data_IF_174624253682
#
_entry.id   IF_174624253682
#
_cell.length_a   1.000
_cell.length_b   1.000
_cell.length_c   1.000
_cell.angle_alpha   90.00
_cell.angle_beta   90.00
_cell.angle_gamma   90.00
#
_symmetry.space_group_name_H-M   'P 1'
#
loop_
_entity.id
_entity.type
_entity.pdbx_description
1 polymer ?
#
# COMPACT_ATOMS: atom_id res chain seq x y z
N UNK A 1 27.78 11.90 -7.11
CA UNK A 1 28.54 11.18 -6.88
C UNK A 1 28.62 9.63 -6.77
N UNK A 2 28.84 8.84 -7.22
CA UNK A 2 29.02 7.76 -7.34
C UNK A 2 28.38 6.74 -5.91
N UNK A 3 27.67 7.16 -5.30
CA UNK A 3 27.64 6.63 -3.74
C UNK A 3 25.71 5.96 -4.40
N UNK A 4 25.80 4.38 -4.62
CA UNK A 4 24.71 4.04 -4.42
C UNK A 4 23.83 3.88 -2.98
N UNK A 5 23.17 4.31 -2.99
CA UNK A 5 22.60 3.92 -0.96
C UNK A 5 22.14 2.51 -1.29
N UNK A 6 22.50 1.45 -1.16
CA UNK A 6 21.97 0.22 -1.06
C UNK A 6 20.85 0.11 -0.14
N UNK A 7 19.48 0.07 -0.55
CA UNK A 7 18.55 0.09 0.52
C UNK A 7 18.87 -1.14 1.04
N UNK A 8 18.61 -1.05 2.38
CA UNK A 8 18.56 -2.11 3.20
C UNK A 8 17.22 -2.50 3.52
N UNK A 9 16.87 -3.54 2.84
CA UNK A 9 15.33 -4.19 3.84
C UNK A 9 15.03 -3.97 4.73
N UNK A 10 13.88 -3.50 5.12
CA UNK A 10 13.23 -3.49 6.18
C UNK A 10 13.10 -5.05 7.03
N UNK A 11 13.47 -5.20 7.91
CA UNK A 11 12.95 -6.78 8.51
C UNK A 11 11.69 -7.16 8.46
N UNK A 12 11.06 -6.10 8.08
CA UNK A 12 9.28 -6.52 8.56
C UNK A 12 9.01 -6.86 7.17
N UNK A 13 9.68 -6.79 6.15
CA UNK A 13 9.19 -7.10 5.03
C UNK A 13 9.01 -8.83 4.46
N UNK A 14 9.85 -9.52 5.53
CA UNK A 14 9.66 -10.52 5.62
C UNK A 14 8.67 -11.41 5.96
N UNK A 15 7.83 -10.34 6.51
CA UNK A 15 6.56 -11.42 7.04
C UNK A 15 5.09 -10.84 6.76
N UNK A 16 5.64 -9.82 5.05
CA UNK A 16 4.31 -9.10 4.18
C UNK A 16 3.98 -10.98 3.72
N UNK A 17 2.97 -11.24 3.55
CA UNK A 17 2.23 -12.42 3.40
C UNK A 17 1.86 -12.12 1.87
N UNK A 18 2.10 -13.35 1.20
CA UNK A 18 1.98 -13.13 -0.42
C UNK A 18 0.34 -12.94 -0.64
N UNK A 19 0.71 -12.02 -1.67
CA UNK A 19 -0.61 -11.12 -2.90
C UNK A 19 -1.75 -12.10 -3.18
N UNK A 20 -2.63 -11.80 -3.75
CA UNK A 20 -3.70 -12.24 -4.34
C UNK A 20 -3.69 -11.17 -5.35
N UNK A 21 -3.19 -11.04 -6.39
CA UNK A 21 -2.43 -10.10 -7.39
C UNK A 21 -3.78 -10.06 -8.54
N UNK A 22 -4.47 -9.04 -8.81
CA UNK A 22 -5.85 -8.79 -10.43
C UNK A 22 -4.47 -8.85 -11.27
N UNK A 23 -5.31 -9.03 -12.06
CA UNK A 23 -4.37 -8.67 -13.70
C UNK A 23 -4.97 -7.28 -13.87
N UNK A 24 -4.69 -6.24 -13.24
CA UNK A 24 -4.96 -4.93 -13.57
C UNK A 24 -3.73 -3.54 -14.37
N UNK A 25 -4.21 -2.92 -15.10
CA UNK A 25 -3.37 -2.14 -15.92
C UNK A 25 -2.26 -1.06 -15.00
N UNK A 26 -1.33 -0.97 -15.53
CA UNK A 26 -0.25 0.20 -14.80
C UNK A 26 -0.98 1.22 -14.52
N UNK A 27 -1.50 1.68 -15.17
CA UNK A 27 -2.63 2.79 -15.23
C UNK A 27 -3.44 2.74 -13.86
N UNK A 28 -4.20 1.78 -13.97
CA UNK A 28 -5.04 1.55 -12.76
C UNK A 28 -3.91 1.65 -11.41
N UNK A 29 -3.10 1.37 -11.24
CA UNK A 29 -2.18 1.31 -10.39
C UNK A 29 -1.64 2.64 -9.61
N UNK A 30 -1.34 3.23 -10.71
CA UNK A 30 -0.42 4.30 -10.52
C UNK A 30 -1.60 5.34 -10.01
N UNK A 31 -3.00 5.13 -10.55
CA UNK A 31 -4.16 6.27 -10.47
C UNK A 31 -4.46 5.71 -8.83
N UNK A 32 -4.20 4.56 -8.26
CA UNK A 32 -4.57 3.79 -6.60
C UNK A 32 -3.51 4.71 -6.01
N UNK A 33 -1.93 4.34 -6.19
CA UNK A 33 -0.86 5.26 -5.33
C UNK A 33 -1.00 6.98 -5.35
N UNK A 34 -1.63 7.27 -6.59
CA UNK A 34 -2.32 9.09 -6.38
C UNK A 34 -3.32 8.96 -5.36
N UNK A 35 -4.52 8.41 -5.32
CA UNK A 35 -5.04 8.40 -4.46
C UNK A 35 -5.13 7.90 -3.04
N UNK A 36 -4.02 7.01 -2.75
CA UNK A 36 -3.34 6.55 -1.77
C UNK A 36 -2.75 7.80 -1.00
N UNK A 37 -1.94 8.15 -1.82
CA UNK A 37 -1.21 9.36 -1.02
C UNK A 37 -1.74 10.45 -1.17
N UNK A 38 -3.18 10.79 -1.40
CA UNK A 38 -4.06 11.85 -1.15
C UNK A 38 -4.88 11.73 -0.38
N UNK A 39 -5.17 10.44 0.44
CA UNK A 39 -6.11 10.23 1.47
C UNK A 39 -5.30 9.06 3.01
N UNK A 40 -4.72 8.30 2.19
CA UNK A 40 -4.35 7.49 3.24
C UNK A 40 -2.95 7.33 3.72
N UNK A 41 -1.75 7.68 3.12
CA UNK A 41 -0.38 8.06 2.99
C UNK A 41 -0.43 8.99 4.67
N UNK A 42 -1.00 9.83 5.07
CA UNK A 42 -1.03 10.57 5.92
C UNK A 42 -0.63 9.84 7.44
N UNK A 43 -1.68 8.79 7.66
CA UNK A 43 -1.60 8.06 8.43
C UNK A 43 -1.12 6.57 8.20
N UNK A 44 -0.95 5.88 7.33
CA UNK A 44 -0.60 4.48 6.87
C UNK A 44 0.88 4.67 6.44
N UNK A 45 1.14 5.79 5.89
CA UNK A 45 2.64 6.50 5.38
C UNK A 45 3.16 5.80 4.24
N UNK A 46 3.76 6.62 3.73
CA UNK A 46 4.52 7.03 2.21
C UNK A 46 4.49 5.47 1.61
N UNK A 47 4.58 4.79 0.38
CA UNK A 47 4.74 3.59 0.12
C UNK A 47 4.08 2.84 0.87
N UNK A 48 3.09 2.74 1.32
CA UNK A 48 2.59 1.55 2.25
C UNK A 48 3.22 1.09 3.68
N UNK A 49 4.31 1.87 3.95
CA UNK A 49 5.07 1.43 4.95
C UNK A 49 4.78 2.83 6.73
N UNK A 50 3.95 1.76 7.07
CA UNK A 50 3.50 2.27 8.64
C UNK A 50 4.88 2.52 9.17
N UNK A 51 5.04 3.90 9.74
CA UNK A 51 6.01 4.60 10.50
C UNK A 51 5.46 4.09 12.40
N UNK A 52 4.45 3.02 12.50
CA UNK A 52 3.93 2.45 13.46
C UNK A 52 3.00 3.33 14.88
N UNK A 53 2.47 2.89 15.19
CA UNK A 53 0.84 3.16 15.40
C UNK A 53 0.11 2.90 14.66
N UNK A 54 -0.48 2.81 13.78
CA UNK A 54 -1.32 1.99 12.71
C UNK A 54 -1.03 1.18 12.00
N UNK A 55 -1.95 0.49 11.37
CA UNK A 55 -1.54 -0.93 11.20
C UNK A 55 -0.92 -1.13 9.94
N UNK A 56 0.31 -2.05 9.46
CA UNK A 56 0.49 -2.08 8.12
C UNK A 56 -0.15 -2.49 7.20
N UNK A 57 -0.49 -1.92 6.31
CA UNK A 57 -1.10 -2.80 5.24
C UNK A 57 -1.13 -3.27 4.18
N UNK A 58 0.20 -3.50 4.17
CA UNK A 58 0.75 -4.78 3.51
C UNK A 58 0.84 -6.06 4.51
N UNK A 59 0.21 -6.14 5.53
CA UNK A 59 0.13 -7.22 6.49
C UNK A 59 -1.25 -7.54 6.70
N UNK A 60 -2.15 -7.17 5.88
CA UNK A 60 -4.19 -6.82 5.89
C UNK A 60 -3.78 -8.91 6.14
N UNK A 61 -5.12 -9.20 6.70
CA UNK A 61 -5.23 -10.54 6.37
C UNK A 61 -6.40 -10.81 5.63
N UNK A 62 -6.39 -12.51 5.06
CA UNK A 62 -7.36 -12.70 3.84
C UNK A 62 -8.82 -11.63 4.46
N UNK A 63 -9.45 -11.91 5.32
CA UNK A 63 -10.63 -11.14 6.50
C UNK A 63 -10.70 -9.71 5.98
N UNK A 64 -9.46 -8.88 6.09
CA UNK A 64 -9.10 -7.38 6.12
C UNK A 64 -9.52 -7.36 4.59
N UNK A 65 -8.56 -7.85 3.46
CA UNK A 65 -8.93 -7.47 2.34
C UNK A 65 -10.47 -7.32 2.07
N UNK A 66 -11.06 -8.89 2.00
CA UNK A 66 -12.43 -8.83 1.78
C UNK A 66 -13.37 -7.74 2.32
N UNK A 67 -13.05 -7.30 3.35
CA UNK A 67 -13.84 -6.08 4.28
C UNK A 67 -13.09 -4.75 3.84
N UNK A 68 -12.08 -4.40 2.65
CA UNK A 68 -11.69 -3.28 2.43
C UNK A 68 -12.11 -2.00 2.13
N UNK A 69 -13.21 -2.66 1.33
CA UNK A 69 -14.46 -1.37 0.69
C UNK A 69 -15.49 -0.45 1.81
N UNK A 70 -15.58 -1.70 2.78
CA UNK A 70 -16.41 -1.24 3.69
C UNK A 70 -15.61 -0.47 4.75
N UNK A 71 -14.71 -1.13 5.09
CA UNK A 71 -13.56 0.07 6.12
C UNK A 71 -13.00 1.38 5.46
N UNK A 72 -12.57 1.28 4.14
CA UNK A 72 -12.79 2.63 3.23
C UNK A 72 -13.99 3.43 3.23
N UNK A 73 -15.00 2.97 2.70
CA UNK A 73 -15.67 3.71 1.78
C UNK A 73 -17.01 4.15 3.61
N UNK A 74 -17.26 2.73 3.82
CA UNK A 74 -18.47 2.82 4.86
C UNK A 74 -17.99 3.24 6.26
N UNK A 75 -16.46 3.24 6.54
CA UNK A 75 -15.86 3.62 8.00
C UNK A 75 -16.29 2.47 9.56
N UNK A 76 -16.27 1.54 8.88
CA UNK A 76 -16.62 0.78 9.95
C UNK A 76 -15.60 0.36 11.04
N UNK A 77 -14.52 0.74 11.06
CA UNK A 77 -13.43 1.01 12.31
C UNK A 77 -13.50 2.37 12.66
N UNK A 78 -14.24 3.45 12.58
CA UNK A 78 -14.39 4.59 13.07
C UNK A 78 -14.47 4.57 14.14
N UNK A 79 -14.60 4.25 14.97
CA UNK A 79 -14.34 3.61 16.61
C UNK A 79 -13.05 3.27 16.79
N UNK A 80 -12.38 3.02 16.01
CA UNK A 80 -10.80 2.53 16.27
C UNK A 80 -10.09 3.87 15.38
N UNK A 81 -10.95 5.17 14.55
CA UNK A 81 -10.19 6.39 14.36
C UNK A 81 -9.85 6.46 13.22
N UNK A 82 -10.29 4.91 12.13
CA UNK A 82 -9.96 5.46 10.90
C UNK A 82 -11.72 5.74 10.19
N UNK A 83 -11.85 6.66 9.81
CA UNK A 83 -13.08 7.30 9.39
C UNK A 83 -13.48 6.90 7.66
N UNK A 84 -14.32 6.78 7.68
CA UNK A 84 -15.32 6.56 6.20
C UNK A 84 -14.95 7.41 5.67
N UNK A 85 -14.60 7.51 3.94
CA UNK A 85 -14.43 8.18 2.74
C UNK A 85 -15.12 8.22 2.27
N UNK A 86 -16.47 7.34 1.93
CA UNK A 86 -17.90 7.77 0.62
C UNK A 86 -17.85 8.99 0.06
N UNK A 87 -17.39 10.10 0.94
CA UNK A 87 -17.67 11.36 0.63
C UNK A 87 -17.02 12.09 -0.18
N UNK A 88 -15.75 11.38 -0.61
CA UNK A 88 -14.82 11.79 -1.45
C UNK A 88 -14.31 10.88 -2.17
N UNK A 89 -14.34 9.61 -1.99
CA UNK A 89 -13.58 8.38 -2.92
C UNK A 89 -14.48 7.48 -3.40
N UNK A 90 -14.46 7.43 -4.45
CA UNK A 90 -15.45 6.67 -5.64
C UNK A 90 -15.37 5.50 -5.18
N UNK A 91 -16.01 4.06 -5.66
CA UNK A 91 -15.42 2.58 -5.75
C UNK A 91 -14.65 2.18 -6.24
N UNK A 92 -14.53 3.03 -7.53
CA UNK A 92 -13.35 2.88 -8.57
C UNK A 92 -12.19 2.94 -8.12
N UNK A 93 -11.97 4.40 -7.31
CA UNK A 93 -10.84 5.29 -6.42
C UNK A 93 -10.30 3.70 -4.94
N UNK A 94 -11.39 3.58 -4.82
CA UNK A 94 -10.79 2.57 -3.56
C UNK A 94 -10.60 1.53 -3.71
N UNK A 95 -10.75 0.84 -5.03
CA UNK A 95 -10.50 -0.53 -5.93
C UNK A 95 -8.67 -0.09 -6.30
N UNK A 96 -8.90 0.64 -7.38
CA UNK A 96 -7.27 1.18 -7.35
C UNK A 96 -6.18 1.45 -6.40
N UNK A 97 -6.63 1.55 -5.53
CA UNK A 97 -6.31 2.01 -3.92
C UNK A 97 -5.76 0.29 -3.52
N UNK A 98 -6.57 -0.41 -3.57
CA UNK A 98 -6.48 -1.69 -2.90
C UNK A 98 -5.45 -2.15 -4.04
N UNK A 99 -5.59 -2.48 -5.15
CA UNK A 99 -4.74 -2.87 -6.19
C UNK A 99 -3.19 -2.16 -5.84
N UNK A 100 -3.17 -1.46 -5.84
CA UNK A 100 -1.94 -0.21 -5.19
C UNK A 100 -1.41 -1.01 -4.18
N UNK A 101 -2.00 -1.11 -3.32
CA UNK A 101 -1.52 -1.76 -1.62
C UNK A 101 -1.05 -3.30 -1.95
N UNK A 102 -1.56 -3.48 -2.45
CA UNK A 102 -1.18 -5.50 -2.91
C UNK A 102 -0.08 -5.59 -3.74
N UNK A 103 0.18 -4.40 -4.88
CA UNK A 103 1.06 -4.40 -5.75
C UNK A 103 2.25 -3.92 -4.81
N UNK A 104 2.49 -3.02 -3.67
CA UNK A 104 3.25 -2.71 -3.21
C UNK A 104 3.97 -3.73 -2.05
N UNK A 105 2.85 -4.43 -1.59
CA UNK A 105 3.29 -5.36 -0.33
C UNK A 105 3.77 -6.39 -1.11
N UNK A 106 3.70 -6.84 -2.47
CA UNK A 106 3.94 -8.09 -3.24
C UNK A 106 5.39 -7.25 -3.99
N UNK A 107 5.78 -6.13 -4.15
CA UNK A 107 7.11 -5.79 -4.33
C UNK A 107 7.97 -6.06 -2.96
N UNK A 108 7.60 -5.59 -2.42
CA UNK A 108 8.41 -5.56 -0.68
C UNK A 108 8.84 -6.94 -0.10
N UNK A 109 7.59 -7.89 -0.53
CA UNK A 109 7.70 -9.13 -0.34
C UNK A 109 9.03 -9.59 -1.30
N UNK A 110 9.10 -9.82 -2.26
CA UNK A 110 9.67 -10.24 -3.51
C UNK A 110 11.52 -9.51 -3.15
N UNK A 111 11.12 -8.38 -2.59
CA UNK A 111 12.46 -7.63 -2.39
C UNK A 111 13.35 -8.47 -1.50
N UNK A 112 12.44 -8.81 -0.33
CA UNK A 112 12.68 -9.43 1.19
C UNK A 112 13.42 -10.69 0.65
N UNK A 113 12.50 -11.70 0.12
CA UNK A 113 12.94 -13.07 -0.52
C UNK A 113 14.22 -12.88 -1.94
N UNK A 114 15.03 -11.83 -2.21
CA UNK A 114 15.99 -11.65 -3.21
C UNK A 114 15.51 -11.46 -4.54
N UNK A 115 14.30 -12.04 -4.52
CA UNK A 115 13.56 -11.78 -6.79
C UNK A 115 13.68 -10.80 -7.19
N UNK A 116 13.87 -9.50 -6.34
CA UNK A 116 13.86 -8.50 -6.96
C UNK A 116 14.73 -7.58 -6.56
N UNK A 117 15.35 -6.30 -6.83
CA UNK A 117 16.02 -5.10 -6.57
C UNK A 117 15.11 -4.54 -5.85
N UNK A 118 15.24 -3.35 -4.66
CA UNK A 118 14.96 -2.78 -4.29
C UNK A 118 14.75 -1.80 -4.54
N UNK A 119 13.42 -0.70 -5.35
CA UNK A 119 13.82 0.33 -6.16
C UNK A 119 13.82 1.88 -5.02
N UNK A 120 14.24 2.45 -5.86
CA UNK A 120 14.55 3.44 -5.30
C UNK A 120 13.13 4.50 -5.21
N UNK A 121 12.93 5.06 -3.96
CA UNK A 121 11.17 5.93 -3.82
C UNK A 121 11.84 7.11 -3.81
N UNK A 122 11.21 7.83 -4.24
CA UNK A 122 10.90 9.77 -3.84
C UNK A 122 10.11 9.91 -3.34
N UNK A 123 9.71 11.20 -3.01
CA UNK A 123 8.23 11.82 -2.06
C UNK A 123 7.25 11.48 -3.02
N UNK A 124 7.12 11.58 -4.29
CA UNK A 124 6.06 11.32 -5.02
C UNK A 124 5.93 9.54 -5.70
N UNK A 125 6.73 8.67 -5.28
CA UNK A 125 6.27 7.20 -5.79
C UNK A 125 8.15 6.98 -6.01
N UNK A 126 7.60 5.76 -6.89
CA UNK A 126 8.69 4.95 -7.78
C UNK A 126 9.30 5.84 -8.27
N UNK A 127 10.93 6.09 -8.31
CA UNK A 127 11.60 6.66 -9.67
C UNK A 127 11.57 5.62 -10.90
N UNK A 128 11.66 6.21 -11.68
CA UNK A 128 12.20 5.26 -12.96
C UNK A 128 13.70 5.00 -13.17
#
# INVERSE_FOLDING_TARGET
>A
DGQKKIPIPDVRDKTVPEQQLADVSADKIRNGESNYNDYCAVCHGFIVKSAGGVPDLRKMTTGTHDLFNKIVLEGILGSNGMAGFADVISEEEVENIHHYIRARAHEDREVALGNLEAPQYTWFGVED
#
